data_IF_495214796760
#
_entry.id   IF_495214796760
#
_cell.length_a   1.000
_cell.length_b   1.000
_cell.length_c   1.000
_cell.angle_alpha   90.00
_cell.angle_beta   90.00
_cell.angle_gamma   90.00
#
_symmetry.space_group_name_H-M   'P 1'
#
loop_
_entity.id
_entity.type
_entity.pdbx_description
1 polymer ?
#
# COMPACT_ATOMS: atom_id res chain seq x y z
N UNK A 1 -5.99 -11.30 -7.11
CA UNK A 1 -4.61 -11.86 -6.89
C UNK A 1 -5.18 -13.65 -6.83
N UNK A 2 -5.29 -13.58 -5.33
CA UNK A 2 -5.62 -15.02 -5.27
C UNK A 2 -6.69 -15.93 -5.98
N UNK A 3 -7.41 -15.57 -6.81
CA UNK A 3 -8.22 -16.33 -7.86
C UNK A 3 -6.97 -16.52 -9.05
N UNK A 4 -6.33 -15.57 -9.51
CA UNK A 4 -5.59 -15.67 -10.24
C UNK A 4 -4.28 -16.85 -9.96
N UNK A 5 -3.89 -16.94 -8.65
CA UNK A 5 -2.81 -17.94 -8.58
C UNK A 5 -3.49 -19.40 -8.43
N UNK A 6 -4.54 -19.38 -7.59
CA UNK A 6 -5.72 -20.51 -7.10
C UNK A 6 -5.92 -21.61 -9.15
N UNK A 7 -6.08 -20.40 -9.73
CA UNK A 7 -6.13 -21.36 -11.53
C UNK A 7 -5.21 -21.32 -11.74
N UNK A 8 -4.03 -20.78 -11.28
CA UNK A 8 -2.57 -21.32 -12.55
C UNK A 8 -2.13 -22.17 -11.66
N UNK A 9 -2.14 -22.60 -10.33
CA UNK A 9 -1.60 -23.46 -9.77
C UNK A 9 -1.46 -24.90 -10.55
N UNK A 10 -2.55 -25.27 -10.84
CA UNK A 10 -2.84 -26.76 -11.29
C UNK A 10 -1.70 -26.69 -12.72
N UNK A 11 -1.36 -25.56 -13.55
CA UNK A 11 -0.91 -25.64 -14.96
C UNK A 11 0.43 -25.75 -14.67
N UNK A 12 0.74 -25.37 -13.67
CA UNK A 12 2.46 -24.72 -12.99
C UNK A 12 3.07 -26.10 -12.60
N UNK A 13 2.13 -27.19 -12.58
CA UNK A 13 2.54 -28.61 -12.30
C UNK A 13 2.56 -29.32 -13.65
N UNK A 14 2.05 -28.41 -14.79
CA UNK A 14 2.30 -29.42 -15.89
C UNK A 14 3.12 -28.43 -17.11
N UNK A 15 3.57 -27.82 -17.05
CA UNK A 15 4.30 -26.55 -17.74
C UNK A 15 5.38 -26.23 -17.13
N UNK A 16 6.84 -25.92 -17.58
CA UNK A 16 7.67 -25.45 -17.22
C UNK A 16 7.63 -23.90 -17.34
N UNK A 17 8.20 -22.93 -15.95
CA UNK A 17 8.07 -22.14 -15.47
C UNK A 17 8.89 -21.19 -17.13
N UNK A 18 7.68 -20.02 -17.51
CA UNK A 18 7.94 -19.20 -18.19
C UNK A 18 7.74 -19.90 -19.67
N UNK A 19 7.36 -20.96 -19.81
CA UNK A 19 6.94 -21.60 -21.23
C UNK A 19 5.72 -20.68 -21.86
N UNK A 20 5.62 -20.06 -22.87
CA UNK A 20 4.62 -19.54 -24.22
C UNK A 20 4.94 -20.49 -25.42
N UNK A 21 3.56 -21.22 -24.95
CA UNK A 21 3.33 -21.85 -26.77
C UNK A 21 3.24 -20.81 -27.96
N UNK A 22 4.41 -20.44 -28.69
CA UNK A 22 4.39 -19.76 -29.90
C UNK A 22 3.82 -20.22 -30.92
N UNK A 23 3.81 -21.20 -31.34
CA UNK A 23 2.94 -22.08 -32.49
C UNK A 23 1.92 -22.27 -32.29
N UNK A 24 0.96 -22.02 -31.15
CA UNK A 24 -0.73 -22.11 -30.46
C UNK A 24 -1.65 -20.88 -31.16
N UNK A 25 -2.57 -21.03 -30.70
CA UNK A 25 -3.66 -19.85 -31.19
C UNK A 25 -3.03 -19.04 -30.67
N UNK A 26 -3.45 -17.73 -30.74
CA UNK A 26 -3.30 -16.34 -30.56
C UNK A 26 -4.03 -16.01 -29.06
N UNK A 27 -4.99 -16.94 -28.82
CA UNK A 27 -5.69 -16.44 -27.22
C UNK A 27 -4.22 -17.52 -26.41
N UNK A 28 -3.89 -18.57 -26.93
CA UNK A 28 -3.16 -19.55 -25.53
C UNK A 28 -1.75 -18.61 -25.83
N UNK A 29 -1.34 -17.85 -26.70
CA UNK A 29 0.10 -16.96 -26.21
C UNK A 29 -0.61 -15.41 -25.72
N UNK A 30 -1.57 -15.21 -25.70
CA UNK A 30 -2.04 -14.12 -24.57
C UNK A 30 -2.16 -14.87 -23.21
N UNK A 31 -3.16 -15.86 -22.97
CA UNK A 31 -2.93 -16.84 -21.78
C UNK A 31 -1.84 -16.74 -21.04
N UNK A 32 -0.90 -17.55 -22.16
CA UNK A 32 0.69 -17.52 -21.36
C UNK A 32 1.45 -16.23 -20.89
N UNK A 33 1.44 -15.25 -21.68
CA UNK A 33 2.00 -14.13 -21.45
C UNK A 33 1.24 -13.52 -20.33
N UNK A 34 -0.05 -13.42 -19.69
CA UNK A 34 -0.69 -13.00 -19.07
C UNK A 34 -0.51 -13.88 -17.88
N UNK A 35 -0.06 -15.09 -17.58
CA UNK A 35 0.37 -15.69 -16.88
C UNK A 35 1.89 -15.50 -16.03
N UNK A 36 2.26 -15.45 -17.17
CA UNK A 36 4.22 -15.39 -16.81
C UNK A 36 4.22 -13.64 -15.90
N UNK A 37 3.85 -13.12 -16.84
CA UNK A 37 3.28 -11.56 -16.42
C UNK A 37 3.32 -11.31 -14.69
N UNK A 38 1.91 -12.17 -14.77
CA UNK A 38 1.29 -11.99 -13.70
C UNK A 38 1.91 -12.92 -12.42
N UNK A 39 2.87 -13.48 -12.75
CA UNK A 39 3.76 -14.54 -11.64
C UNK A 39 4.74 -13.35 -11.05
N UNK A 40 5.25 -12.74 -12.03
CA UNK A 40 6.60 -11.86 -12.12
C UNK A 40 6.56 -10.89 -11.05
N UNK A 41 5.04 -10.20 -11.56
CA UNK A 41 4.77 -8.73 -10.94
C UNK A 41 4.12 -9.28 -9.25
N UNK A 42 3.75 -10.13 -9.19
CA UNK A 42 2.68 -10.95 -8.43
C UNK A 42 3.30 -10.12 -6.29
N UNK A 43 4.21 -10.22 -6.37
CA UNK A 43 4.86 -9.97 -5.13
C UNK A 43 4.54 -8.19 -5.07
N UNK A 44 5.10 -7.17 -6.19
CA UNK A 44 4.83 -6.22 -6.12
C UNK A 44 3.47 -5.47 -6.62
N UNK A 45 2.48 -6.71 -7.04
CA UNK A 45 1.22 -6.09 -6.94
C UNK A 45 0.66 -6.25 -5.37
N UNK A 46 0.78 -7.25 -4.72
CA UNK A 46 0.50 -7.36 -3.14
C UNK A 46 1.34 -6.38 -2.54
N UNK A 47 2.33 -5.94 -2.23
CA UNK A 47 3.15 -4.81 -1.88
C UNK A 47 2.12 -3.57 -2.49
N UNK A 48 1.77 -3.46 -3.32
CA UNK A 48 0.96 -1.87 -4.04
C UNK A 48 -0.32 -1.87 -3.57
N UNK A 49 -0.58 -3.22 -3.91
CA UNK A 49 -2.58 -3.53 -3.31
C UNK A 49 -2.13 -2.79 -1.88
N UNK A 50 -1.85 -3.67 -1.05
CA UNK A 50 -2.07 -3.43 0.31
C UNK A 50 -1.51 -2.40 0.92
N UNK A 51 -0.57 -1.90 0.53
CA UNK A 51 -0.06 -0.07 0.89
C UNK A 51 -1.44 1.16 0.60
N UNK A 52 -1.83 0.70 -1.15
CA UNK A 52 -2.97 1.15 -1.64
C UNK A 52 -3.93 1.12 -0.51
N UNK A 53 -4.19 0.33 -0.35
CA UNK A 53 -5.62 0.02 0.90
C UNK A 53 -5.53 1.04 2.25
N UNK A 54 -3.93 0.99 2.73
CA UNK A 54 -3.50 1.46 4.24
C UNK A 54 -3.80 3.12 3.76
N UNK A 55 -2.90 3.19 2.72
CA UNK A 55 -2.97 4.75 2.25
C UNK A 55 -4.81 5.49 1.68
N UNK A 56 -5.47 4.57 1.70
CA UNK A 56 -6.91 5.71 1.84
C UNK A 56 -7.45 5.50 2.94
N UNK A 57 -6.97 4.75 3.93
CA UNK A 57 -7.46 5.00 5.47
C UNK A 57 -6.77 6.40 6.22
N UNK A 58 -5.84 6.61 5.14
CA UNK A 58 -4.80 7.94 6.05
C UNK A 58 -6.01 8.80 6.93
N UNK A 59 -7.08 9.22 6.60
CA UNK A 59 -8.12 10.26 6.90
C UNK A 59 -8.39 9.52 8.70
N UNK A 60 -8.94 8.54 8.36
CA UNK A 60 -9.20 7.88 9.75
C UNK A 60 -8.36 7.65 10.83
N UNK A 61 -7.25 7.36 10.18
CA UNK A 61 -6.07 6.72 11.07
C UNK A 61 -5.46 7.93 12.07
N UNK A 62 -5.20 8.78 10.54
CA UNK A 62 -5.11 10.18 11.87
C UNK A 62 -6.17 10.45 12.53
N UNK A 63 -7.50 10.88 12.49
CA UNK A 63 -8.54 11.32 13.41
C UNK A 63 -8.16 10.33 14.16
N UNK A 64 -8.01 8.85 14.38
CA UNK A 64 -8.19 8.00 15.77
C UNK A 64 -6.89 8.86 16.15
N UNK A 65 -5.71 8.98 15.96
CA UNK A 65 -4.24 9.41 16.61
C UNK A 65 -5.19 11.23 16.98
N UNK A 66 -5.07 11.82 16.37
CA UNK A 66 -5.61 12.98 16.71
C UNK A 66 -6.58 13.19 17.91
N UNK A 67 -7.77 12.14 17.93
CA UNK A 67 -8.94 12.30 19.09
C UNK A 67 -8.47 11.04 20.27
N UNK A 68 -7.29 10.25 20.06
CA UNK A 68 -6.76 9.61 20.99
C UNK A 68 -5.65 10.99 22.07
N UNK A 69 -3.92 10.07 21.15
CA UNK A 69 -2.65 10.02 21.89
C UNK A 69 -3.01 11.66 21.58
N UNK A 70 -2.64 12.87 20.84
CA UNK A 70 -2.97 13.34 20.91
C UNK A 70 -3.82 14.32 21.77
N UNK A 71 -5.20 14.43 21.63
CA UNK A 71 -5.72 14.77 22.55
C UNK A 71 -5.39 14.71 24.19
N UNK A 72 -4.78 13.34 24.32
CA UNK A 72 -4.15 13.01 25.72
C UNK A 72 -2.90 13.63 26.18
N UNK A 73 -2.40 14.10 25.38
CA UNK A 73 -0.94 15.03 24.92
C UNK A 73 -1.15 16.63 25.74
N UNK A 74 -2.44 16.66 24.86
CA UNK A 74 -3.43 18.35 25.16
C UNK A 74 -4.01 18.08 26.22
N UNK A 75 -4.18 17.32 26.64
CA UNK A 75 -5.75 17.49 27.75
C UNK A 75 -5.41 18.12 28.92
N UNK A 76 -4.20 18.56 29.82
CA UNK A 76 -3.59 19.46 30.54
C UNK A 76 -3.61 20.60 30.51
N UNK A 77 -3.68 20.78 29.28
CA UNK A 77 -3.76 22.54 29.10
C UNK A 77 -5.07 22.85 27.76
N UNK A 78 -5.89 22.17 28.18
CA UNK A 78 -7.84 22.47 27.18
C UNK A 78 -7.95 23.48 28.06
N UNK A 79 -8.03 24.31 29.29
CA UNK A 79 -8.72 24.90 30.29
C UNK A 79 -7.81 26.17 30.61
N UNK A 80 -7.17 25.95 30.04
CA UNK A 80 -6.15 27.14 29.78
C UNK A 80 -6.38 27.92 29.52
N UNK A 81 -5.87 29.65 29.59
CA UNK A 81 -6.48 30.98 28.60
C UNK A 81 -5.76 30.56 27.14
N UNK A 82 -6.54 31.20 26.67
CA UNK A 82 -5.64 31.94 25.02
C UNK A 82 -4.24 32.36 25.01
N UNK A 83 -3.35 31.58 24.31
CA UNK A 83 -1.69 32.25 24.27
C UNK A 83 -2.28 34.28 24.03
N UNK A 84 -1.49 34.89 24.61
CA UNK A 84 -1.85 36.38 23.56
C UNK A 84 -0.70 36.52 22.95
N UNK A 85 0.45 36.10 22.62
CA UNK A 85 1.82 36.03 22.39
C UNK A 85 2.43 34.53 22.19
N UNK A 86 3.08 34.55 20.59
CA UNK A 86 3.50 33.31 20.12
C UNK A 86 4.61 33.92 20.09
N UNK A 87 5.55 32.60 20.73
CA UNK A 87 7.18 32.83 20.89
C UNK A 87 7.62 32.16 18.88
N UNK A 88 9.28 32.70 18.74
CA UNK A 88 9.54 32.77 17.55
C UNK A 88 9.13 31.20 17.15
N UNK A 89 9.23 30.79 15.90
CA UNK A 89 9.16 29.55 15.75
C UNK A 89 10.85 28.92 15.46
N UNK A 90 11.91 29.85 15.61
CA UNK A 90 13.32 29.63 15.29
C UNK A 90 13.38 29.08 17.11
N UNK A 91 13.04 29.56 17.91
CA UNK A 91 13.19 29.01 19.50
C UNK A 91 12.69 27.44 19.70
N UNK A 92 11.27 27.35 19.15
CA UNK A 92 10.45 25.93 19.36
C UNK A 92 11.31 24.99 18.11
N UNK A 93 12.16 25.39 16.98
CA UNK A 93 12.94 24.57 16.05
C UNK A 93 14.00 23.88 17.05
N UNK A 94 14.71 25.00 17.61
CA UNK A 94 15.89 24.68 18.36
C UNK A 94 15.54 23.70 19.73
N UNK A 95 14.86 24.30 20.61
CA UNK A 95 14.27 23.58 22.12
C UNK A 95 13.96 21.93 21.36
N UNK A 96 12.90 21.74 19.71
CA UNK A 96 12.42 20.18 19.21
C UNK A 96 14.05 19.64 18.73
N UNK A 97 14.64 20.17 18.39
CA UNK A 97 16.20 19.79 17.73
C UNK A 97 17.26 18.83 18.93
N UNK A 98 17.00 20.12 19.70
CA UNK A 98 17.38 19.37 21.05
C UNK A 98 16.99 18.51 22.22
N UNK A 99 15.75 18.32 21.77
CA UNK A 99 14.86 17.25 22.73
C UNK A 99 14.86 16.19 21.62
N UNK A 100 14.87 15.74 20.36
CA UNK A 100 15.84 14.69 19.49
C UNK A 100 16.85 14.69 18.40
N UNK A 101 18.07 14.43 19.12
CA UNK A 101 19.17 14.78 19.11
C UNK A 101 19.31 13.84 18.07
N UNK A 102 20.17 13.97 16.90
CA UNK A 102 20.18 13.17 15.27
C UNK A 102 18.59 13.13 15.40
N UNK A 103 17.89 13.92 14.61
CA UNK A 103 17.05 13.75 13.79
C UNK A 103 16.67 15.34 13.28
N UNK A 104 16.05 15.18 12.22
CA UNK A 104 15.62 16.39 11.51
C UNK A 104 14.50 16.71 11.41
N UNK A 105 14.04 18.02 11.35
CA UNK A 105 12.37 18.58 11.04
C UNK A 105 11.75 17.96 10.02
N UNK A 106 11.07 17.71 9.75
CA UNK A 106 10.09 17.14 8.78
C UNK A 106 8.76 18.45 8.42
N UNK A 107 8.22 18.65 9.28
CA UNK A 107 7.01 20.15 9.69
C UNK A 107 6.94 20.43 10.71
N UNK A 108 6.54 21.48 10.78
CA UNK A 108 5.63 22.24 11.89
C UNK A 108 4.41 22.56 12.05
N UNK A 109 3.45 21.80 13.10
CA UNK A 109 2.25 22.39 13.62
C UNK A 109 2.15 23.70 14.32
N UNK A 110 1.45 24.03 13.44
CA UNK A 110 1.16 25.97 14.18
C UNK A 110 -0.19 25.50 14.89
N UNK A 111 -0.30 26.63 16.65
CA UNK A 111 -1.60 26.61 17.00
C UNK A 111 -2.83 26.45 16.27
N UNK A 112 -3.75 26.01 16.65
CA UNK A 112 -5.24 25.59 16.04
C UNK A 112 -4.95 24.83 14.63
N UNK A 113 -4.27 24.24 14.17
CA UNK A 113 -4.09 23.22 13.39
C UNK A 113 -4.57 21.73 13.91
N UNK A 114 -4.56 21.37 13.20
CA UNK A 114 -5.46 19.52 13.51
C UNK A 114 -4.46 18.78 13.90
N UNK A 115 -3.54 18.75 13.92
CA UNK A 115 -2.25 18.09 14.20
C UNK A 115 -1.66 18.76 15.51
N UNK A 116 -1.59 20.01 16.02
CA UNK A 116 -1.60 20.52 17.56
C UNK A 116 -2.80 21.37 18.07
N UNK A 117 -2.79 21.52 19.18
CA UNK A 117 -3.15 22.15 20.36
C UNK A 117 -3.95 23.58 19.96
N UNK A 118 -5.01 24.39 20.59
CA UNK A 118 -4.76 25.13 20.25
C UNK A 118 -3.78 26.83 20.93
N UNK A 119 -2.74 26.09 21.48
CA UNK A 119 -1.51 26.66 22.63
C UNK A 119 -0.18 25.79 22.17
N UNK A 120 -0.65 25.10 21.05
CA UNK A 120 0.84 24.56 20.96
C UNK A 120 1.50 24.81 19.39
N UNK A 121 2.56 24.14 19.37
CA UNK A 121 4.01 23.47 18.40
C UNK A 121 3.22 22.29 17.90
N UNK A 122 3.82 21.94 17.47
CA UNK A 122 4.31 20.08 16.81
C UNK A 122 4.73 20.00 15.82
N UNK A 123 6.31 19.55 16.61
CA UNK A 123 7.27 19.66 15.60
C UNK A 123 7.43 18.48 15.31
N UNK A 124 7.33 17.63 13.83
CA UNK A 124 7.32 16.64 13.40
C UNK A 124 8.63 16.26 13.16
N UNK A 125 9.34 15.34 14.50
CA UNK A 125 11.01 15.15 13.55
C UNK A 125 11.18 13.83 12.57
N UNK A 126 12.07 13.35 11.92
CA UNK A 126 12.48 12.50 11.19
C UNK A 126 13.56 11.79 11.29
N UNK A 127 13.97 11.05 10.84
CA UNK A 127 15.41 10.26 11.29
C UNK A 127 16.08 10.48 10.02
N UNK A 128 17.56 10.34 10.26
CA UNK A 128 18.62 10.47 9.15
C UNK A 128 18.52 9.60 8.31
N UNK A 129 18.24 8.63 8.55
CA UNK A 129 18.27 7.25 7.60
C UNK A 129 17.57 7.29 6.31
N UNK A 130 17.81 6.13 5.47
CA UNK A 130 16.58 6.22 4.29
C UNK A 130 15.20 5.73 4.57
N UNK A 131 15.41 4.50 5.77
CA UNK A 131 14.45 3.83 6.41
C UNK A 131 13.52 4.96 7.30
N UNK A 132 14.30 5.26 8.32
CA UNK A 132 13.60 6.29 9.08
C UNK A 132 13.48 7.79 9.15
N UNK A 133 13.87 8.18 7.59
CA UNK A 133 13.32 9.57 7.29
C UNK A 133 12.09 9.50 6.71
N UNK A 134 11.27 8.62 6.48
CA UNK A 134 9.98 9.05 6.43
C UNK A 134 9.45 8.00 7.72
N UNK A 135 9.75 8.12 8.69
CA UNK A 135 8.90 7.94 10.37
C UNK A 135 9.18 9.21 11.07
N UNK A 136 7.63 9.71 11.54
CA UNK A 136 7.93 11.02 12.19
C UNK A 136 7.60 10.88 13.96
N UNK A 137 8.17 11.30 14.57
CA UNK A 137 8.65 11.97 16.19
C UNK A 137 7.54 12.91 15.95
N UNK A 138 6.93 13.22 16.78
CA UNK A 138 5.97 14.58 17.31
C UNK A 138 6.42 14.88 18.46
N UNK A 139 6.78 16.23 18.66
CA UNK A 139 7.61 16.53 19.92
C UNK A 139 6.72 17.96 19.96
N UNK A 140 5.78 18.27 21.14
CA UNK A 140 4.71 19.03 21.66
C UNK A 140 5.63 20.15 22.53
N UNK A 141 5.10 21.66 22.06
CA UNK A 141 6.04 22.22 22.41
C UNK A 141 5.25 23.73 22.86
N UNK A 142 5.11 24.42 23.87
CA UNK A 142 4.23 25.25 24.44
C UNK A 142 4.69 26.15 23.30
N UNK A 143 3.52 27.24 22.36
CA UNK A 143 3.76 28.27 21.80
C UNK A 143 3.99 29.41 22.18
N UNK A 144 4.05 29.45 23.51
CA UNK A 144 4.03 31.00 24.41
C UNK A 144 5.14 30.92 24.81
N UNK A 145 6.18 30.01 25.03
CA UNK A 145 7.52 29.65 25.57
C UNK A 145 8.51 28.74 24.73
N UNK A 146 8.32 28.34 23.41
CA UNK A 146 8.95 27.35 23.00
C UNK A 146 9.51 26.28 23.42
N UNK A 147 8.99 25.93 24.61
CA UNK A 147 9.69 24.92 25.01
C UNK A 147 8.99 23.60 25.26
N UNK A 148 9.67 22.39 25.31
CA UNK A 148 9.16 21.46 25.27
C UNK A 148 8.33 20.84 26.26
N UNK A 149 7.10 20.52 26.07
CA UNK A 149 5.68 19.91 26.73
C UNK A 149 5.72 17.99 26.97
N UNK A 150 6.09 17.62 25.91
CA UNK A 150 5.55 16.20 25.45
C UNK A 150 6.19 15.47 24.49
N UNK A 151 7.10 14.24 24.72
CA UNK A 151 7.61 13.66 23.19
C UNK A 151 7.31 12.57 23.32
N UNK A 152 6.07 12.00 22.14
CA UNK A 152 5.83 10.35 21.95
C UNK A 152 6.21 9.97 20.92
N UNK A 153 6.09 8.60 20.92
CA UNK A 153 6.45 8.25 19.31
C UNK A 153 4.99 7.63 19.16
N UNK A 154 4.89 7.49 17.85
CA UNK A 154 3.46 7.70 17.26
C UNK A 154 3.20 6.28 17.17
N UNK A 155 1.87 5.91 17.45
CA UNK A 155 1.37 4.28 17.36
C UNK A 155 1.50 3.31 16.80
N UNK A 156 1.85 2.55 16.38
CA UNK A 156 2.13 1.03 15.44
C UNK A 156 1.04 1.75 13.65
N UNK A 157 -0.16 1.71 14.14
CA UNK A 157 -1.21 1.76 12.76
C UNK A 157 -0.92 3.15 12.22
N UNK A 158 -0.09 4.61 12.76
CA UNK A 158 0.09 5.83 12.27
C UNK A 158 1.71 5.37 11.66
N UNK A 159 2.76 4.37 12.09
CA UNK A 159 3.98 3.83 11.76
C UNK A 159 3.64 3.38 10.69
N UNK A 160 2.46 2.80 10.41
CA UNK A 160 2.76 1.80 9.07
C UNK A 160 1.93 2.44 8.41
N UNK A 161 1.24 3.25 8.48
CA UNK A 161 0.58 4.62 7.13
C UNK A 161 1.60 4.95 6.67
N UNK A 162 2.72 5.87 7.51
CA UNK A 162 3.65 6.39 7.42
C UNK A 162 4.84 5.55 6.51
N UNK A 163 4.79 4.07 6.93
CA UNK A 163 5.77 3.09 6.33
C UNK A 163 5.15 2.63 4.56
N UNK A 164 3.86 3.00 4.82
CA UNK A 164 2.96 2.41 3.04
C UNK A 164 3.09 3.18 2.62
N UNK A 165 2.80 4.55 2.43
CA UNK A 165 3.29 5.69 1.29
C UNK A 165 4.70 5.73 0.64
N UNK A 166 6.06 5.38 1.36
CA UNK A 166 7.16 5.39 0.39
C UNK A 166 7.09 4.18 0.05
N UNK A 167 6.75 2.47 0.03
CA UNK A 167 5.82 1.56 -0.14
C UNK A 167 5.93 1.79 -1.73
N UNK A 168 4.54 2.11 -1.36
CA UNK A 168 3.15 2.51 -3.04
C UNK A 168 4.28 3.25 -3.59
N UNK A 169 4.66 4.39 -3.48
CA UNK A 169 5.34 4.89 -4.66
C UNK A 169 7.18 5.03 -4.73
N UNK A 170 7.29 3.99 -4.24
CA UNK A 170 8.47 3.60 -4.41
C UNK A 170 10.02 4.98 -3.99
N UNK A 171 9.24 5.53 -3.26
CA UNK A 171 10.59 6.78 -2.33
C UNK A 171 11.34 6.30 -1.74
N UNK A 172 11.82 5.20 -0.95
CA UNK A 172 12.80 4.09 -0.40
C UNK A 172 14.21 4.42 -1.17
N UNK A 173 13.78 4.22 -2.37
CA UNK A 173 15.22 3.97 -3.37
C UNK A 173 15.19 5.32 -4.33
N UNK A 174 15.04 6.48 -3.82
CA UNK A 174 14.61 7.40 -4.75
C UNK A 174 14.45 7.14 -6.14
N UNK A 175 15.32 8.16 -7.26
CA UNK A 175 14.68 7.77 -8.54
C UNK A 175 14.75 6.76 -9.31
N UNK A 176 15.76 5.49 -8.63
CA UNK A 176 16.01 4.44 -9.76
C UNK A 176 14.72 3.23 -8.91
N UNK A 177 14.36 3.54 -7.75
CA UNK A 177 13.55 2.79 -7.46
C UNK A 177 11.92 2.82 -7.75
N UNK A 178 11.68 4.45 -8.33
CA UNK A 178 10.66 4.77 -9.19
C UNK A 178 10.28 4.77 -10.67
N UNK A 179 11.69 4.07 -10.75
CA UNK A 179 11.66 4.02 -12.31
C UNK A 179 11.62 1.85 -12.81
N UNK A 180 11.95 1.75 -11.94
CA UNK A 180 11.60 0.39 -11.80
C UNK A 180 10.06 -0.01 -11.12
N UNK A 181 9.93 0.94 -10.18
CA UNK A 181 8.13 1.34 -10.16
C UNK A 181 7.35 1.46 -11.49
N UNK A 182 7.26 2.25 -12.32
CA UNK A 182 6.81 2.59 -13.54
C UNK A 182 6.63 1.73 -14.33
N UNK A 183 7.73 1.04 -14.43
CA UNK A 183 7.90 -0.14 -15.60
C UNK A 183 7.08 -1.08 -15.01
N UNK A 184 7.32 -1.83 -13.56
CA UNK A 184 6.19 -2.70 -12.81
C UNK A 184 4.86 -2.18 -13.45
N UNK A 185 4.17 -0.68 -13.14
CA UNK A 185 3.12 -0.48 -13.57
C UNK A 185 2.66 -0.68 -15.28
N UNK A 186 3.71 -0.42 -16.23
CA UNK A 186 3.61 -1.23 -17.09
C UNK A 186 3.29 -2.15 -17.32
N UNK A 187 3.38 -3.19 -16.49
CA UNK A 187 3.79 -4.53 -16.90
C UNK A 187 2.29 -4.75 -16.08
N UNK A 188 1.67 -3.97 -15.08
CA UNK A 188 0.74 -4.26 -14.81
C UNK A 188 -0.35 -3.72 -15.35
N UNK A 189 -0.52 -2.76 -16.70
CA UNK A 189 -1.33 -2.66 -17.29
C UNK A 189 -1.44 -3.57 -18.29
N UNK A 190 -0.66 -4.11 -18.96
CA UNK A 190 -0.37 -4.90 -19.59
C UNK A 190 -0.63 -6.83 -19.48
N UNK A 191 -1.07 -6.99 -18.07
CA UNK A 191 -1.34 -7.99 -17.29
C UNK A 191 -2.90 -7.58 -17.11
N UNK A 192 -3.77 -6.56 -16.79
CA UNK A 192 -4.87 -5.81 -17.02
C UNK A 192 -5.74 -6.25 -18.55
N UNK A 193 -4.84 -5.14 -19.22
CA UNK A 193 -5.33 -5.27 -20.63
C UNK A 193 -5.66 -6.85 -21.06
N UNK A 194 -4.75 -8.00 -21.37
CA UNK A 194 -4.43 -9.26 -21.55
C UNK A 194 -5.21 -9.96 -20.85
N UNK A 195 -5.94 -9.84 -19.01
CA UNK A 195 -7.32 -9.95 -18.95
C UNK A 195 -8.33 -9.88 -18.99
N UNK A 196 -8.47 -8.71 -19.66
CA UNK A 196 -9.76 -7.98 -20.12
C UNK A 196 -10.22 -8.69 -21.09
N UNK A 197 -8.97 -8.79 -22.28
CA UNK A 197 -8.79 -9.11 -23.46
C UNK A 197 -9.73 -10.89 -23.53
N UNK A 198 -8.71 -11.68 -22.22
CA UNK A 198 -9.07 -12.74 -22.65
C UNK A 198 -10.77 -13.52 -22.22
N UNK A 199 -11.20 -12.25 -21.28
CA UNK A 199 -12.70 -12.24 -20.89
C UNK A 199 -13.53 -12.16 -21.84
N UNK A 200 -13.24 -11.37 -22.74
CA UNK A 200 -13.90 -10.81 -23.19
C UNK A 200 -14.27 -11.90 -24.54
N UNK A 201 -12.83 -12.61 -24.78
CA UNK A 201 -13.39 -13.39 -25.97
C UNK A 201 -13.31 -14.59 -25.69
N UNK A 202 -13.80 -15.32 -24.43
CA UNK A 202 -14.31 -16.20 -23.75
C UNK A 202 -16.30 -15.89 -23.74
N UNK A 203 -16.64 -14.70 -23.42
CA UNK A 203 -17.48 -14.49 -23.47
C UNK A 203 -18.67 -14.33 -24.68
N UNK A 204 -17.70 -14.25 -25.52
CA UNK A 204 -18.30 -14.43 -26.88
C UNK A 204 -18.53 -15.86 -27.47
N UNK A 205 -18.24 -17.23 -26.96
CA UNK A 205 -17.91 -18.09 -27.29
C UNK A 205 -19.75 -18.55 -26.98
N UNK A 206 -20.65 -19.38 -28.21
CA UNK A 206 -21.84 -19.78 -27.73
C UNK A 206 -21.94 -20.96 -26.86
N UNK A 207 -22.80 -20.73 -26.27
CA UNK A 207 -23.45 -21.11 -25.10
C UNK A 207 -23.11 -23.28 -25.44
N UNK A 208 -23.78 -23.48 -26.81
CA UNK A 208 -23.71 -24.56 -27.09
C UNK A 208 -22.29 -25.20 -27.54
N UNK A 209 -21.04 -24.29 -28.26
CA UNK A 209 -20.16 -24.87 -27.90
C UNK A 209 -19.15 -25.06 -26.64
N UNK A 210 -20.02 -24.23 -25.24
CA UNK A 210 -19.34 -24.41 -24.51
C UNK A 210 -19.80 -26.10 -23.61
N UNK A 211 -20.81 -26.54 -24.17
CA UNK A 211 -21.87 -27.68 -23.47
C UNK A 211 -20.75 -28.92 -24.32
N UNK A 212 -20.27 -28.59 -25.99
CA UNK A 212 -19.79 -30.07 -26.56
C UNK A 212 -18.56 -29.78 -25.86
N UNK A 213 -17.50 -28.78 -25.52
CA UNK A 213 -16.62 -28.80 -24.69
C UNK A 213 -16.23 -29.36 -23.65
N UNK A 214 -17.50 -29.59 -23.26
CA UNK A 214 -17.59 -30.04 -21.52
C UNK A 214 -18.09 -31.56 -21.54
N UNK A 215 -19.10 -32.41 -22.47
CA UNK A 215 -19.37 -33.20 -22.92
C UNK A 215 -18.40 -34.18 -23.23
N UNK A 216 -17.33 -33.59 -23.97
CA UNK A 216 -16.23 -33.89 -24.61
C UNK A 216 -15.15 -34.63 -23.41
N UNK A 217 -15.31 -34.13 -22.55
CA UNK A 217 -14.39 -34.07 -20.94
C UNK A 217 -14.88 -35.17 -20.15
N UNK A 218 -16.02 -35.34 -20.53
CA UNK A 218 -16.54 -36.85 -19.62
C UNK A 218 -16.77 -38.26 -20.15
N UNK A 219 -15.57 -38.98 -19.86
CA UNK A 219 -15.70 -40.49 -20.67
C UNK A 219 -16.81 -40.99 -19.89
N UNK A 220 -18.25 -41.34 -21.19
CA UNK A 220 -19.35 -42.09 -20.83
C UNK A 220 -18.87 -43.59 -20.61
N UNK A 221 -19.01 -43.31 -19.31
CA UNK A 221 -18.35 -44.88 -18.67
C UNK A 221 -19.16 -45.89 -19.83
N UNK A 222 -19.08 -46.55 -20.81
CA UNK A 222 -19.67 -47.39 -21.32
C UNK A 222 -19.39 -48.84 -21.17
N UNK A 223 -19.06 -49.24 -20.19
CA UNK A 223 -18.48 -50.46 -19.86
C UNK A 223 -19.62 -51.46 -18.56
N UNK A 224 -21.19 -50.52 -18.19
CA UNK A 224 -21.99 -51.38 -17.70
C UNK A 224 -22.64 -51.76 -18.31
N UNK A 225 -23.19 -52.29 -19.54
CA UNK A 225 -24.10 -53.01 -20.18
C UNK A 225 -23.54 -54.51 -20.95
N UNK A 226 -22.86 -54.79 -20.09
CA UNK A 226 -22.31 -56.03 -21.02
C UNK A 226 -22.45 -57.24 -20.69
N UNK A 227 -22.90 -57.36 -19.39
CA UNK A 227 -23.25 -58.90 -18.31
C UNK A 227 -24.52 -58.85 -17.74
N UNK A 228 -25.50 -58.22 -18.71
CA UNK A 228 -26.59 -58.92 -18.62
C UNK A 228 -27.33 -59.82 -19.70
N UNK A 229 -26.98 -60.57 -20.17
CA UNK A 229 -27.79 -61.85 -21.53
C UNK A 229 -27.33 -63.18 -21.24
#
# INVERSE_FOLDING_TARGET
LVSGVVLYAPFMRKLAFGTVRRNQSTRLKWLDLHNLLGIVTLVWFFVVGATGVVNTLATPIFGQWQSGELAEMIAPYRNMPPIQQVDTVQHALDAALKAAPGMSLSFIAFPGNSFAGKRHFVAFMQGNSPLTSKLLKPVLLDAATGSVVEMRELPWYVTALLVSKPLHFGDYGGLPLKIIWALLDGLCIAVLGSGLYLWLKKRNIPFETRLDAANVTLPINSAKQADAL
#
